data_IF_759253688976
#
_entry.id   IF_759253688976
#
_cell.length_a   1.000
_cell.length_b   1.000
_cell.length_c   1.000
_cell.angle_alpha   90.00
_cell.angle_beta   90.00
_cell.angle_gamma   90.00
#
_symmetry.space_group_name_H-M   'P 1'
#
loop_
_entity.id
_entity.type
_entity.pdbx_description
1 polymer ?
#
# COMPACT_ATOMS: atom_id res chain seq x y z
N UNK A 1 16.91 -52.81 2.40
CA UNK A 1 17.42 -51.05 1.20
C UNK A 1 15.81 -50.37 1.47
N UNK A 2 15.14 -50.91 2.38
CA UNK A 2 13.68 -50.39 2.44
C UNK A 2 14.03 -49.04 3.11
N UNK A 3 14.63 -49.10 4.37
CA UNK A 3 15.02 -48.30 5.36
C UNK A 3 15.40 -47.02 4.67
N UNK A 4 16.66 -47.45 3.50
CA UNK A 4 17.32 -46.18 2.83
C UNK A 4 16.32 -45.28 2.10
N UNK A 5 15.42 -46.13 1.53
CA UNK A 5 14.28 -45.59 0.50
C UNK A 5 13.38 -44.81 1.37
N UNK A 6 12.82 -44.94 2.45
CA UNK A 6 12.04 -44.27 3.43
C UNK A 6 13.00 -42.91 3.97
N UNK A 7 14.05 -42.86 4.02
CA UNK A 7 14.44 -41.67 4.73
C UNK A 7 15.03 -40.90 3.82
N UNK A 8 15.24 -41.67 1.95
CA UNK A 8 15.55 -40.87 1.57
C UNK A 8 13.99 -39.90 0.94
N UNK A 9 12.65 -40.61 0.89
CA UNK A 9 11.76 -39.80 0.46
C UNK A 9 11.03 -38.84 2.06
N UNK A 10 11.48 -38.64 3.08
CA UNK A 10 11.56 -38.20 3.89
C UNK A 10 12.12 -37.18 4.19
N UNK A 11 13.36 -36.85 3.44
CA UNK A 11 14.10 -35.81 3.31
C UNK A 11 14.23 -35.02 2.23
N UNK A 12 13.13 -36.00 1.19
CA UNK A 12 13.04 -34.73 0.22
C UNK A 12 11.56 -34.15 0.34
N UNK A 13 10.53 -34.41 1.10
CA UNK A 13 9.05 -34.21 1.57
C UNK A 13 9.51 -33.27 2.62
N UNK A 14 10.44 -33.41 3.42
CA UNK A 14 11.18 -32.03 4.42
C UNK A 14 11.89 -31.09 3.60
N UNK A 15 12.82 -31.46 2.72
CA UNK A 15 12.95 -30.18 1.83
C UNK A 15 12.03 -29.22 0.87
N UNK A 16 11.20 -29.97 0.50
CA UNK A 16 9.60 -29.62 -0.48
C UNK A 16 9.01 -28.89 0.62
N UNK A 17 8.96 -28.94 1.47
CA UNK A 17 7.98 -28.19 2.77
C UNK A 17 8.50 -27.08 3.46
N UNK A 18 9.93 -27.09 3.41
CA UNK A 18 10.73 -26.32 3.75
C UNK A 18 11.10 -25.33 2.67
N UNK A 19 11.45 -25.39 1.34
CA UNK A 19 11.16 -24.61 0.26
C UNK A 19 9.87 -23.91 -0.31
N UNK A 20 8.82 -24.42 -0.18
CA UNK A 20 7.71 -23.75 -0.42
C UNK A 20 7.50 -22.62 1.19
N UNK A 21 7.88 -23.21 2.24
CA UNK A 21 7.54 -22.18 2.93
C UNK A 21 8.25 -21.02 3.17
N UNK A 22 9.56 -21.15 2.43
CA UNK A 22 9.92 -19.81 2.48
C UNK A 22 9.80 -19.12 1.34
N UNK A 23 9.23 -19.70 0.31
CA UNK A 23 8.71 -19.29 -1.10
C UNK A 23 7.31 -18.36 -0.55
N UNK A 24 6.66 -19.08 0.27
CA UNK A 24 5.20 -18.52 0.41
C UNK A 24 5.63 -17.24 1.53
N UNK A 25 6.65 -17.12 1.96
CA UNK A 25 6.84 -16.57 3.32
C UNK A 25 7.56 -15.05 2.70
N UNK A 26 8.55 -15.13 1.50
CA UNK A 26 9.20 -13.79 0.68
C UNK A 26 8.33 -13.60 -0.10
N UNK A 27 7.34 -14.16 -0.73
CA UNK A 27 6.34 -13.33 -1.48
C UNK A 27 5.25 -12.64 -1.29
N UNK A 28 4.89 -12.89 0.46
CA UNK A 28 4.49 -11.82 1.08
C UNK A 28 4.58 -10.76 1.59
N UNK A 29 6.00 -11.11 1.74
CA UNK A 29 7.04 -10.06 2.48
C UNK A 29 7.67 -8.70 1.58
N UNK A 30 7.20 -9.06 0.22
CA UNK A 30 7.72 -7.33 -1.00
C UNK A 30 7.15 -6.28 0.12
N UNK A 31 7.93 -5.93 0.99
CA UNK A 31 7.62 -4.13 1.23
C UNK A 31 7.91 -3.22 0.06
N UNK A 32 7.01 -2.87 -0.40
CA UNK A 32 7.28 -2.07 -1.57
C UNK A 32 8.00 -0.84 -1.05
N UNK A 33 8.86 -0.64 -1.71
CA UNK A 33 9.92 0.99 -2.07
C UNK A 33 8.97 2.06 -1.83
N UNK A 34 8.95 2.61 -1.27
CA UNK A 34 8.24 3.90 -1.45
C UNK A 34 9.30 4.70 -2.85
N UNK A 35 8.56 5.20 -3.87
CA UNK A 35 9.57 5.83 -4.80
C UNK A 35 9.85 7.21 -4.14
N UNK A 36 11.08 7.64 -4.51
CA UNK A 36 11.61 9.16 -4.02
C UNK A 36 11.14 10.43 -3.54
N UNK A 37 10.42 10.44 -4.45
CA UNK A 37 9.32 11.61 -4.61
C UNK A 37 8.63 11.79 -3.32
N UNK A 38 8.05 10.42 -3.04
CA UNK A 38 7.26 9.94 -1.84
C UNK A 38 7.86 10.05 -0.14
N UNK A 39 7.65 11.63 0.29
CA UNK A 39 8.17 11.05 1.68
C UNK A 39 7.75 10.46 2.81
N UNK A 40 6.52 10.37 2.67
CA UNK A 40 6.18 9.44 4.15
C UNK A 40 4.72 8.96 3.15
N UNK A 41 3.99 8.01 3.74
CA UNK A 41 2.81 7.73 3.51
C UNK A 41 1.97 6.73 4.78
N UNK A 42 0.88 6.79 5.30
CA UNK A 42 0.12 6.19 6.40
C UNK A 42 -1.35 6.06 6.18
N UNK A 43 -1.79 4.69 6.03
CA UNK A 43 -1.26 3.59 6.54
C UNK A 43 0.07 3.11 5.56
N UNK A 44 0.95 2.42 5.48
CA UNK A 44 2.14 1.75 5.44
C UNK A 44 1.37 0.44 4.03
N UNK A 45 2.48 0.16 3.07
CA UNK A 45 2.31 -1.10 2.66
C UNK A 45 1.57 -2.09 3.31
N UNK A 46 0.00 -2.89 3.46
CA UNK A 46 0.22 -4.28 4.31
C UNK A 46 -0.24 -3.90 6.06
N UNK A 47 -0.26 -2.69 6.01
CA UNK A 47 -0.41 -2.33 7.48
C UNK A 47 -1.87 -2.83 8.12
N UNK A 48 -1.85 -3.00 9.03
CA UNK A 48 -3.96 -3.46 9.72
C UNK A 48 -4.08 -1.76 10.18
N UNK A 49 -5.27 -1.14 10.22
CA UNK A 49 -5.57 -0.37 10.64
C UNK A 49 -7.07 -0.13 11.29
N UNK A 50 -7.32 0.60 12.16
CA UNK A 50 -9.18 0.48 12.05
C UNK A 50 -9.51 1.59 11.28
N UNK A 51 -10.50 1.32 11.51
CA UNK A 51 -11.83 1.79 10.59
C UNK A 51 -11.81 3.63 10.40
N UNK A 52 -11.48 4.07 11.13
CA UNK A 52 -11.22 5.41 11.48
C UNK A 52 -10.00 6.08 11.42
N UNK A 53 -9.19 5.13 10.62
CA UNK A 53 -8.05 5.43 10.00
C UNK A 53 -7.73 6.59 8.81
N UNK A 54 -7.18 7.58 9.07
CA UNK A 54 -6.85 8.66 7.82
C UNK A 54 -5.48 8.17 6.61
N UNK A 55 -6.13 8.59 5.77
CA UNK A 55 -4.80 8.35 4.51
C UNK A 55 -4.03 9.89 4.36
N UNK A 56 -2.61 9.87 4.89
CA UNK A 56 -1.88 10.62 4.96
C UNK A 56 -0.53 10.36 3.52
N UNK A 57 -0.54 11.30 2.74
CA UNK A 57 0.59 11.23 2.08
C UNK A 57 1.05 12.59 1.62
N UNK A 58 2.83 12.55 1.85
CA UNK A 58 3.74 13.51 2.25
C UNK A 58 4.43 13.36 0.83
N UNK A 59 4.03 14.43 0.23
CA UNK A 59 5.19 14.93 -1.06
C UNK A 59 5.54 16.21 -0.96
N UNK A 60 6.77 16.72 -1.62
CA UNK A 60 7.29 17.77 -1.44
C UNK A 60 6.30 18.30 -1.86
N UNK A 61 6.40 19.96 -1.51
CA UNK A 61 5.68 21.34 -2.11
C UNK A 61 5.84 21.58 -3.25
N UNK A 62 4.67 21.94 -4.09
CA UNK A 62 4.81 22.01 -5.56
C UNK A 62 4.10 20.70 -6.60
N UNK A 63 3.73 19.53 -5.42
CA UNK A 63 3.26 18.53 -6.53
C UNK A 63 1.47 18.07 -6.09
N UNK A 64 0.81 18.27 -7.65
CA UNK A 64 -0.75 17.83 -7.13
C UNK A 64 -0.86 16.40 -7.31
N UNK A 65 -1.76 16.01 -6.48
CA UNK A 65 -2.11 14.55 -5.97
C UNK A 65 -3.37 14.34 -6.99
N UNK A 66 -3.43 13.35 -7.59
CA UNK A 66 -4.94 12.10 -7.19
C UNK A 66 -4.91 11.00 -6.70
N UNK A 67 -5.71 11.19 -6.20
CA UNK A 67 -6.45 9.99 -5.25
C UNK A 67 -6.97 8.93 -5.89
N UNK A 68 -7.12 8.00 -6.01
CA UNK A 68 -7.86 6.65 -6.21
C UNK A 68 -7.98 5.90 -4.99
N UNK A 69 -9.35 5.44 -4.60
CA UNK A 69 -9.29 4.61 -3.34
C UNK A 69 -10.21 3.61 -4.07
N UNK A 70 -9.74 2.12 -3.99
CA UNK A 70 -10.83 1.17 -4.07
C UNK A 70 -11.34 1.30 -5.46
N UNK A 71 -10.42 1.61 -6.86
CA UNK A 71 -10.79 2.28 -7.87
C UNK A 71 -11.89 3.23 -8.12
N UNK A 72 -12.32 3.77 -7.34
CA UNK A 72 -12.90 5.06 -6.82
C UNK A 72 -12.20 6.30 -6.99
N UNK A 73 -12.34 7.51 -8.12
CA UNK A 73 -11.24 8.92 -8.07
C UNK A 73 -12.01 9.25 -6.88
N UNK A 74 -11.03 9.83 -5.96
CA UNK A 74 -11.56 10.78 -4.96
C UNK A 74 -11.57 12.33 -5.06
N UNK A 75 -12.87 12.86 -5.47
CA UNK A 75 -12.80 14.97 -5.40
C UNK A 75 -11.90 15.52 -4.84
N UNK A 76 -11.14 16.26 -5.47
CA UNK A 76 -10.26 17.00 -4.76
C UNK A 76 -10.54 17.99 -3.09
N UNK A 77 -11.71 17.90 -3.84
CA UNK A 77 -12.80 18.83 -2.83
C UNK A 77 -12.78 17.67 -1.56
N UNK A 78 -12.81 16.60 -1.25
CA UNK A 78 -12.65 15.65 -0.31
C UNK A 78 -11.42 15.70 0.57
N UNK A 79 -10.08 16.71 -0.28
CA UNK A 79 -8.97 16.31 0.61
C UNK A 79 -8.55 17.18 0.79
N UNK A 80 -7.92 17.32 1.77
CA UNK A 80 -7.18 18.49 2.66
C UNK A 80 -5.87 18.25 2.41
N UNK A 81 -5.44 19.35 1.96
CA UNK A 81 -4.05 19.80 1.67
C UNK A 81 -3.57 20.83 2.37
N UNK A 82 -2.45 20.27 3.27
CA UNK A 82 -1.80 21.47 4.32
C UNK A 82 -0.35 22.24 3.43
N UNK A 83 -0.70 23.41 2.69
CA UNK A 83 0.04 24.21 2.47
C UNK A 83 1.58 23.99 2.84
N UNK A 84 2.38 24.73 2.74
CA UNK A 84 3.91 24.42 3.49
C UNK A 84 4.21 23.24 3.56
N UNK A 85 3.58 22.30 3.83
CA UNK A 85 4.42 20.98 4.08
C UNK A 85 4.24 20.01 3.02
N UNK A 86 3.34 20.51 2.00
CA UNK A 86 2.86 19.20 1.10
C UNK A 86 1.78 17.92 1.66
N UNK A 87 1.45 17.95 2.81
CA UNK A 87 0.78 16.69 2.89
C UNK A 87 -0.59 16.72 2.70
N UNK A 88 -1.02 15.71 2.18
CA UNK A 88 -2.83 15.70 1.45
C UNK A 88 -3.18 14.21 2.89
N UNK A 89 -4.51 14.70 3.19
CA UNK A 89 -5.09 13.97 4.51
C UNK A 89 -6.56 13.79 3.80
N UNK A 90 -6.47 12.38 4.02
CA UNK A 90 -7.92 11.87 3.59
C UNK A 90 -8.72 11.04 4.32
N UNK A 91 -9.66 11.06 4.95
CA UNK A 91 -10.36 9.97 5.55
C UNK A 91 -11.92 9.76 4.75
N UNK A 92 -12.77 8.53 5.03
CA UNK A 92 -14.71 8.56 4.92
C UNK A 92 -14.96 9.14 5.69
N UNK A 93 -16.22 9.71 5.11
CA UNK A 93 -17.06 10.52 6.25
C UNK A 93 -18.14 10.88 5.32
N UNK A 94 -19.47 11.40 6.21
CA UNK A 94 -20.26 11.87 6.03
C UNK A 94 -20.05 12.82 4.66
N UNK A 95 -21.35 11.98 3.74
CA UNK A 95 -21.47 13.01 1.78
C UNK A 95 -19.89 12.92 1.27
N UNK A 96 -18.90 12.12 1.37
CA UNK A 96 -18.21 11.70 0.56
C UNK A 96 -18.15 10.62 -0.33
N UNK A 97 -17.39 10.32 -0.75
CA UNK A 97 -16.95 8.83 -1.79
C UNK A 97 -17.21 7.77 -1.16
N UNK A 98 -16.92 7.75 -0.09
CA UNK A 98 -16.90 6.47 0.54
C UNK A 98 -17.31 7.25 2.37
N UNK A 99 -17.92 6.77 2.97
CA UNK A 99 -19.04 6.74 4.11
C UNK A 99 -18.02 6.30 5.45
N UNK A 100 -17.20 5.08 5.23
CA UNK A 100 -16.22 4.56 6.02
C UNK A 100 -15.98 3.40 5.79
N UNK A 101 -14.63 3.13 6.00
CA UNK A 101 -13.81 2.03 5.77
C UNK A 101 -14.28 0.55 6.04
N UNK A 102 -14.52 -0.27 5.25
CA UNK A 102 -15.44 -1.17 5.41
C UNK A 102 -14.13 -2.50 5.61
N UNK A 103 -14.64 -3.17 6.74
CA UNK A 103 -13.24 -4.18 7.01
C UNK A 103 -13.04 -4.98 5.66
N UNK A 104 -11.67 -5.32 5.56
CA UNK A 104 -11.20 -5.70 4.29
C UNK A 104 -10.14 -5.37 3.91
N UNK A 105 -9.38 -5.35 2.38
CA UNK A 105 -8.52 -4.95 2.16
C UNK A 105 -9.21 -3.91 1.19
N UNK A 106 -8.01 -2.47 1.62
CA UNK A 106 -8.38 -1.81 0.41
C UNK A 106 -7.15 -1.29 -0.55
N UNK A 107 -7.21 -0.89 -1.96
CA UNK A 107 -6.23 -0.42 -2.40
C UNK A 107 -6.21 0.56 -3.05
N UNK A 108 -4.82 1.53 -2.89
CA UNK A 108 -4.78 2.61 -2.66
C UNK A 108 -3.88 2.78 -3.94
N UNK A 109 -3.93 4.09 -4.86
CA UNK A 109 -3.45 4.31 -6.15
C UNK A 109 -3.21 5.77 -6.04
N UNK A 110 -2.21 6.29 -5.91
CA UNK A 110 -1.71 8.00 -6.26
C UNK A 110 -0.90 8.04 -7.21
N UNK A 111 -1.28 9.54 -8.11
CA UNK A 111 -0.76 9.84 -9.15
C UNK A 111 -0.46 11.21 -8.86
N UNK A 112 1.13 12.01 -8.74
CA UNK A 112 1.72 12.49 -8.51
C UNK A 112 2.10 13.55 -10.18
N UNK A 113 1.85 14.94 -10.23
CA UNK A 113 2.71 15.78 -11.21
C UNK A 113 3.44 17.03 -10.07
N UNK A 114 4.10 17.58 -11.11
CA UNK A 114 5.13 18.63 -10.41
C UNK A 114 4.31 19.60 -11.00
N UNK A 115 3.82 21.16 -10.53
CA UNK A 115 3.20 21.98 -11.22
C UNK A 115 3.78 23.31 -11.73
N UNK A 116 5.23 23.13 -10.83
CA UNK A 116 6.02 24.08 -11.62
C UNK A 116 7.55 23.39 -12.12
N UNK A 117 8.55 24.07 -12.80
CA UNK A 117 9.55 23.33 -13.17
C UNK A 117 10.10 22.74 -14.14
N UNK A 118 10.58 21.53 -14.14
CA UNK A 118 11.16 20.50 -14.98
C UNK A 118 9.53 19.35 -14.70
N UNK A 119 9.17 18.74 -15.71
CA UNK A 119 8.04 17.91 -15.60
C UNK A 119 8.44 16.79 -14.46
N UNK A 120 7.78 15.94 -13.25
CA UNK A 120 7.84 15.05 -12.75
C UNK A 120 6.18 14.24 -12.42
N UNK A 121 5.95 13.05 -12.88
CA UNK A 121 5.29 12.72 -13.32
C UNK A 121 5.21 11.10 -12.63
N UNK A 122 4.52 10.67 -11.85
CA UNK A 122 4.59 9.23 -11.57
C UNK A 122 3.35 8.83 -10.54
N UNK A 123 3.43 7.68 -10.41
CA UNK A 123 2.58 6.66 -9.47
C UNK A 123 3.18 5.75 -8.99
N UNK A 124 2.23 5.48 -7.41
CA UNK A 124 2.60 4.48 -6.42
C UNK A 124 0.88 3.88 -6.33
N UNK A 125 0.98 2.61 -5.95
CA UNK A 125 -0.24 1.58 -5.54
C UNK A 125 0.57 0.98 -4.61
N UNK A 126 -0.45 0.88 -3.81
CA UNK A 126 -0.31 -0.19 -2.09
C UNK A 126 -1.68 -0.41 -1.80
N UNK A 127 -1.43 -1.13 -0.90
CA UNK A 127 -2.59 -1.73 -0.51
C UNK A 127 -2.50 -2.10 1.32
N UNK A 128 -3.51 -2.00 1.70
CA UNK A 128 -3.72 -2.18 3.13
C UNK A 128 -5.28 -2.97 3.79
N UNK A 129 -5.46 -3.38 5.15
CA UNK A 129 -5.97 -3.90 5.67
C UNK A 129 -6.76 -3.07 7.04
N UNK A 130 -8.22 -2.79 6.99
CA UNK A 130 -8.63 -1.82 8.38
C UNK A 130 -9.56 -3.56 8.87
N UNK A 131 -9.42 -3.33 10.12
CA UNK A 131 -10.55 -4.39 11.16
C UNK A 131 -11.97 -3.71 12.26
#
# INVERSE_FOLDING_TARGET
>A
NTYRLIILSLTALLSLTIYFGISFYQNNNETKELPNVIENISPLPNDQVPQQASLEIDLPVGYELTLVVDNYIIPSSEILYIEGTGVYVWKPGPNKTFEVWNPGKHEIKITWSRVTGLPDVGEFTWTFSTY
#
